data_IF_763934448118
#
_entry.id   IF_763934448118
#
_cell.length_a   1.000
_cell.length_b   1.000
_cell.length_c   1.000
_cell.angle_alpha   90.00
_cell.angle_beta   90.00
_cell.angle_gamma   90.00
#
_symmetry.space_group_name_H-M   'P 1'
#
loop_
_entity.id
_entity.type
_entity.pdbx_description
1 polymer ?
#
# COMPACT_ATOMS: atom_id res chain seq x y z
N UNK A 1 -9.35 -29.83 33.75
CA UNK A 1 -8.99 -28.72 34.41
C UNK A 1 -8.31 -27.95 33.10
N UNK A 2 -9.90 -27.37 31.88
CA UNK A 2 -9.68 -26.33 30.89
C UNK A 2 -9.40 -24.73 31.52
N UNK A 3 -8.54 -24.61 31.46
CA UNK A 3 -7.65 -23.24 31.54
C UNK A 3 -8.66 -22.02 30.84
N UNK A 4 -9.67 -21.69 31.19
CA UNK A 4 -10.34 -20.57 30.66
C UNK A 4 -9.07 -19.50 30.56
N UNK A 5 -8.93 -19.13 29.24
CA UNK A 5 -8.24 -18.11 29.01
C UNK A 5 -9.22 -17.23 29.07
N UNK A 6 -9.00 -16.53 30.23
CA UNK A 6 -9.68 -14.98 30.03
C UNK A 6 -9.50 -14.14 29.31
N UNK A 7 -8.96 -14.08 27.93
CA UNK A 7 -8.89 -12.62 27.01
C UNK A 7 -9.63 -11.81 27.77
N UNK A 8 -9.62 -11.39 28.48
CA UNK A 8 -10.16 -9.98 28.65
C UNK A 8 -9.83 -8.99 27.37
N UNK A 9 -11.08 -8.49 26.56
CA UNK A 9 -11.11 -7.63 25.26
C UNK A 9 -10.20 -6.89 25.57
N UNK A 10 -8.99 -6.74 24.83
CA UNK A 10 -8.07 -5.24 25.60
C UNK A 10 -8.78 -4.29 24.90
N UNK A 11 -9.89 -3.38 26.17
CA UNK A 11 -9.61 -2.31 25.49
C UNK A 11 -8.65 -1.58 25.55
N UNK A 12 -8.64 -0.25 24.33
CA UNK A 12 -7.48 0.57 24.31
C UNK A 12 -7.38 1.07 25.38
N UNK A 13 -6.39 2.17 25.56
CA UNK A 13 -6.43 3.05 26.87
C UNK A 13 -5.47 4.21 25.87
N UNK A 14 -6.44 5.76 26.33
CA UNK A 14 -6.14 6.68 25.79
C UNK A 14 -5.24 7.99 26.66
N UNK A 15 -4.02 8.41 26.09
CA UNK A 15 -3.63 9.02 26.85
C UNK A 15 -3.21 10.52 26.27
N UNK A 16 -3.32 12.14 26.42
CA UNK A 16 -2.94 13.10 26.29
C UNK A 16 -1.25 13.17 26.02
N UNK A 17 -1.00 13.63 25.01
CA UNK A 17 0.56 14.00 25.04
C UNK A 17 0.78 15.12 24.29
N UNK A 18 1.62 16.13 25.07
CA UNK A 18 2.22 17.38 24.65
C UNK A 18 2.87 17.15 22.60
N UNK A 19 2.71 17.88 22.07
CA UNK A 19 3.17 17.92 20.80
C UNK A 19 5.20 18.24 20.67
N UNK A 20 5.55 17.81 21.72
CA UNK A 20 6.91 18.02 21.90
C UNK A 20 7.74 16.52 21.28
N UNK A 21 9.26 16.95 21.66
CA UNK A 21 9.96 16.05 20.99
C UNK A 21 9.51 14.68 21.42
N UNK A 22 9.42 14.55 22.85
CA UNK A 22 9.57 13.58 23.87
C UNK A 22 7.90 13.07 24.27
N UNK A 23 6.73 14.22 23.30
CA UNK A 23 5.66 13.46 23.82
C UNK A 23 4.78 13.38 25.08
N UNK A 24 5.37 14.00 26.08
CA UNK A 24 5.21 14.39 27.30
C UNK A 24 3.53 14.23 27.68
N UNK A 25 3.41 12.80 28.13
CA UNK A 25 1.91 12.62 28.45
C UNK A 25 1.66 13.13 29.98
N UNK A 26 0.42 14.37 29.66
CA UNK A 26 -0.18 15.39 30.60
C UNK A 26 -1.95 14.88 31.15
N UNK A 27 -2.10 13.42 30.20
CA UNK A 27 -3.33 13.02 31.28
C UNK A 27 -3.73 11.90 30.54
N UNK A 28 -4.81 11.04 31.44
CA UNK A 28 -5.34 9.80 30.82
C UNK A 28 -6.23 10.16 30.63
N UNK A 29 -6.68 9.52 29.49
CA UNK A 29 -8.43 10.02 29.29
C UNK A 29 -9.03 8.51 29.71
N UNK A 30 -9.56 8.21 30.46
CA UNK A 30 -9.86 6.97 30.79
C UNK A 30 -11.65 7.14 30.76
N UNK A 31 -11.89 8.57 30.54
CA UNK A 31 -13.83 8.74 30.61
C UNK A 31 -14.24 8.52 28.88
N UNK A 32 -12.86 8.34 27.92
CA UNK A 32 -13.28 8.62 26.74
C UNK A 32 -14.17 7.16 25.94
N UNK A 33 -15.19 7.45 25.05
CA UNK A 33 -16.47 6.86 24.71
C UNK A 33 -16.24 6.56 23.57
N UNK A 34 -17.09 5.83 22.73
CA UNK A 34 -17.71 5.94 21.43
C UNK A 34 -16.39 5.71 20.62
N UNK A 35 -15.37 5.20 20.84
CA UNK A 35 -14.30 5.23 20.08
C UNK A 35 -14.26 4.28 18.64
N UNK A 36 -13.71 4.92 17.60
CA UNK A 36 -13.72 4.51 16.62
C UNK A 36 -12.47 4.88 15.78
N UNK A 37 -11.82 3.59 15.43
CA UNK A 37 -10.51 3.13 14.73
C UNK A 37 -10.89 2.50 13.49
N UNK A 38 -10.53 4.01 12.57
CA UNK A 38 -10.37 3.27 11.03
C UNK A 38 -8.98 3.10 10.62
N UNK A 39 -8.46 1.58 10.67
CA UNK A 39 -7.29 1.47 9.88
C UNK A 39 -7.15 1.62 8.51
N UNK A 40 -6.21 1.79 7.64
CA UNK A 40 -5.70 1.60 6.80
C UNK A 40 -4.56 1.07 6.15
N UNK A 41 -4.68 0.16 5.01
CA UNK A 41 -3.77 0.22 4.40
C UNK A 41 -2.42 0.59 3.87
N UNK A 42 -1.35 0.88 4.71
CA UNK A 42 0.05 1.97 4.10
C UNK A 42 -0.53 3.54 3.91
N UNK A 43 -1.85 3.86 3.94
CA UNK A 43 -2.52 5.15 4.53
C UNK A 43 -2.97 5.43 5.66
N UNK A 44 -2.93 7.03 6.30
CA UNK A 44 -2.63 7.13 7.30
C UNK A 44 -4.31 6.38 8.68
N UNK A 45 -4.55 6.12 9.52
CA UNK A 45 -5.54 5.26 10.75
C UNK A 45 -6.06 6.67 10.96
N UNK A 46 -7.43 6.87 11.21
CA UNK A 46 -8.08 7.63 11.52
C UNK A 46 -8.74 7.27 13.23
N UNK A 47 -9.12 8.03 14.35
CA UNK A 47 -8.99 7.92 15.45
C UNK A 47 -9.82 8.76 16.14
N UNK A 48 -11.58 8.52 16.17
CA UNK A 48 -12.36 9.25 16.72
C UNK A 48 -12.86 8.85 18.12
N UNK A 49 -13.15 10.03 18.61
CA UNK A 49 -13.60 9.33 20.42
C UNK A 49 -14.50 10.68 20.98
N UNK A 50 -15.17 10.62 22.00
CA UNK A 50 -16.30 11.44 22.74
C UNK A 50 -15.43 11.42 23.78
N UNK A 51 -15.36 12.57 24.70
CA UNK A 51 -15.10 13.04 26.19
C UNK A 51 -15.93 13.99 26.86
N UNK A 52 -17.12 13.70 27.77
CA UNK A 52 -17.81 14.25 28.88
C UNK A 52 -17.55 15.14 28.87
N UNK A 53 -18.21 16.57 28.93
CA UNK A 53 -17.77 18.02 29.57
C UNK A 53 -18.01 17.54 31.44
N UNK A 54 -18.93 17.35 32.04
CA UNK A 54 -19.00 16.70 32.95
C UNK A 54 -18.84 15.53 33.70
N UNK A 55 -18.34 15.31 34.22
CA UNK A 55 -18.28 13.45 34.94
C UNK A 55 -19.25 13.39 35.96
N UNK A 56 -20.03 12.59 36.36
CA UNK A 56 -20.79 12.35 37.80
C UNK A 56 -19.91 11.68 38.62
N UNK A 57 -19.42 12.43 39.88
CA UNK A 57 -18.64 12.11 41.05
C UNK A 57 -20.04 12.03 41.94
N UNK A 58 -19.79 11.07 43.09
CA UNK A 58 -20.61 11.29 44.10
C UNK A 58 -21.82 11.94 44.06
N UNK A 59 -22.80 11.45 42.97
CA UNK A 59 -23.38 12.14 42.76
C UNK A 59 -23.94 13.89 42.37
N UNK A 60 -22.66 14.18 42.45
CA UNK A 60 -22.67 15.88 41.76
C UNK A 60 -21.64 15.81 40.72
N UNK A 61 -22.14 16.57 39.48
CA UNK A 61 -22.21 16.86 38.32
C UNK A 61 -20.69 17.76 38.79
N UNK A 62 -19.21 17.49 38.14
CA UNK A 62 -18.54 18.33 38.37
C UNK A 62 -17.53 18.22 37.10
N UNK A 63 -17.10 19.57 36.50
CA UNK A 63 -16.48 19.90 35.02
C UNK A 63 -15.57 18.82 34.81
N UNK A 64 -15.30 18.16 33.64
CA UNK A 64 -13.90 17.66 33.14
C UNK A 64 -12.86 18.08 32.65
N UNK A 65 -11.91 17.73 33.72
CA UNK A 65 -10.48 18.74 33.56
C UNK A 65 -10.00 18.66 32.94
N UNK A 66 -9.98 17.37 31.83
CA UNK A 66 -9.19 17.14 30.77
C UNK A 66 -9.59 17.73 29.55
N UNK A 67 -10.94 18.03 29.29
CA UNK A 67 -11.66 18.89 28.11
C UNK A 67 -10.93 20.02 27.85
N UNK A 68 -10.20 20.64 29.07
CA UNK A 68 -9.53 22.31 28.73
C UNK A 68 -8.10 21.78 28.32
N UNK A 69 -7.65 20.52 28.45
CA UNK A 69 -6.26 20.47 28.13
C UNK A 69 -6.06 19.95 26.19
N UNK A 70 -7.24 19.63 26.12
CA UNK A 70 -7.25 18.82 25.10
C UNK A 70 -7.71 19.96 24.03
N UNK A 71 -6.30 19.89 22.67
CA UNK A 71 -5.89 21.23 22.62
C UNK A 71 -5.70 20.55 20.96
N UNK A 72 -6.01 20.85 19.44
CA UNK A 72 -5.46 21.29 18.47
C UNK A 72 -4.26 21.04 18.32
N UNK A 73 -3.75 19.86 17.37
CA UNK A 73 -2.33 19.60 17.91
C UNK A 73 -1.42 18.73 18.29
N UNK A 74 -2.13 18.62 19.42
CA UNK A 74 -2.01 17.67 20.82
C UNK A 74 -1.56 16.02 20.07
N UNK A 75 -1.25 15.38 20.87
CA UNK A 75 -1.17 13.89 20.15
C UNK A 75 -1.69 13.06 21.32
N UNK A 76 -2.77 12.04 20.81
CA UNK A 76 -3.11 10.73 22.00
C UNK A 76 -2.62 9.49 21.70
N UNK A 77 -1.67 9.26 22.50
CA UNK A 77 -1.20 7.79 22.47
C UNK A 77 -2.27 6.58 23.20
N UNK A 78 -2.31 5.82 22.13
CA UNK A 78 -3.11 4.82 21.75
C UNK A 78 -2.49 3.31 22.38
N UNK A 79 -2.63 2.95 23.68
CA UNK A 79 -2.09 1.80 24.53
C UNK A 79 -3.54 0.65 24.06
N UNK A 80 -2.82 -0.58 22.56
CA UNK A 80 -3.86 -1.74 22.96
C UNK A 80 -3.15 -3.02 23.18
N UNK A 81 -2.89 -3.43 24.12
CA UNK A 81 -1.80 -4.78 24.25
C UNK A 81 -0.64 -4.17 24.79
N UNK A 82 -0.03 -4.63 23.79
CA UNK A 82 1.83 -4.92 23.08
C UNK A 82 1.84 -3.67 21.88
N UNK A 83 0.97 -3.18 21.50
CA UNK A 83 0.79 -2.03 20.26
C UNK A 83 0.29 -0.72 21.01
N UNK A 84 1.59 0.01 20.45
CA UNK A 84 1.38 1.71 21.07
C UNK A 84 1.40 2.55 19.36
N UNK A 85 0.21 3.40 19.29
CA UNK A 85 0.09 3.72 18.11
C UNK A 85 -0.33 5.55 18.46
N UNK A 86 0.47 6.65 18.08
CA UNK A 86 0.37 7.90 18.41
C UNK A 86 -0.68 8.55 17.02
N UNK A 87 -1.53 9.45 17.81
CA UNK A 87 -2.37 10.44 16.58
C UNK A 87 -2.03 11.56 17.24
N UNK A 88 -2.51 12.43 16.30
CA UNK A 88 -2.42 14.05 15.92
C UNK A 88 -3.99 14.39 16.18
N UNK A 89 -4.35 15.19 16.90
CA UNK A 89 -5.68 16.01 16.98
C UNK A 89 -6.19 16.88 16.11
N UNK A 90 -6.58 16.79 14.77
CA UNK A 90 -7.08 17.48 14.04
C UNK A 90 -8.05 18.44 13.75
N UNK A 91 -9.24 17.98 14.73
CA UNK A 91 -9.93 18.91 14.93
C UNK A 91 -10.85 18.34 16.44
N UNK A 92 -11.32 19.12 16.65
CA UNK A 92 -12.55 19.53 18.12
C UNK A 92 -13.59 19.95 17.71
N UNK A 93 -14.85 19.07 17.74
CA UNK A 93 -16.20 19.48 17.75
C UNK A 93 -16.97 19.42 19.25
N UNK A 94 -17.27 20.43 19.43
CA UNK A 94 -18.27 20.65 20.62
C UNK A 94 -19.72 20.49 20.20
N UNK A 95 -20.31 18.86 20.84
CA UNK A 95 -21.62 19.25 20.30
C UNK A 95 -22.48 18.97 22.30
N UNK A 96 -23.25 19.71 21.90
CA UNK A 96 -24.26 20.27 23.11
C UNK A 96 -25.30 19.70 23.14
N UNK A 97 -26.15 18.48 23.03
CA UNK A 97 -26.90 17.42 22.47
C UNK A 97 -27.14 16.89 24.12
N UNK A 98 -28.12 16.39 24.47
CA UNK A 98 -28.15 15.25 25.78
C UNK A 98 -27.44 14.92 26.75
N UNK A 99 -25.89 14.71 25.99
CA UNK A 99 -24.89 14.06 27.15
C UNK A 99 -23.70 15.40 26.99
N UNK A 100 -24.03 16.69 26.47
CA UNK A 100 -22.99 17.34 26.60
C UNK A 100 -21.24 17.00 26.46
N UNK A 101 -21.01 17.06 25.33
CA UNK A 101 -19.74 16.13 25.15
C UNK A 101 -19.00 16.84 24.26
N UNK A 102 -17.35 16.40 23.90
CA UNK A 102 -16.68 16.74 22.93
C UNK A 102 -16.48 15.69 22.09
N UNK A 103 -16.26 15.77 20.94
CA UNK A 103 -15.90 15.21 20.13
C UNK A 103 -14.69 15.46 19.01
N UNK A 104 -13.74 14.48 19.29
CA UNK A 104 -12.27 14.32 19.28
C UNK A 104 -11.94 13.44 17.61
N UNK A 105 -11.50 14.16 16.50
CA UNK A 105 -10.99 13.65 15.59
C UNK A 105 -9.66 13.48 14.75
N UNK A 106 -8.81 12.50 15.24
CA UNK A 106 -7.41 12.80 14.84
C UNK A 106 -6.87 11.41 13.82
N UNK A 107 -5.91 12.20 13.33
CA UNK A 107 -5.28 11.48 11.95
C UNK A 107 -4.11 10.27 12.82
N UNK A 108 -3.51 9.59 12.11
CA UNK A 108 -2.38 8.87 12.58
C UNK A 108 -1.21 9.52 12.16
N UNK A 109 -0.41 10.09 13.38
CA UNK A 109 1.42 10.62 13.50
C UNK A 109 1.76 11.03 12.15
N UNK A 110 1.61 9.63 11.16
CA UNK A 110 2.63 10.34 9.90
C UNK A 110 1.59 11.68 9.03
N UNK A 111 0.53 12.18 9.61
CA UNK A 111 -0.16 13.24 8.74
C UNK A 111 0.57 13.82 9.39
N UNK A 112 1.25 14.89 10.50
CA UNK A 112 2.07 15.62 9.93
C UNK A 112 3.16 16.06 8.88
N UNK A 113 3.52 14.76 8.11
CA UNK A 113 3.99 14.53 6.81
C UNK A 113 2.85 15.98 5.96
N UNK A 114 2.06 15.74 5.82
CA UNK A 114 1.10 16.56 4.96
C UNK A 114 1.00 17.90 4.71
N UNK A 115 1.84 18.53 6.10
CA UNK A 115 2.25 20.02 6.01
C UNK A 115 3.67 20.46 5.19
N UNK A 116 4.55 19.28 4.77
CA UNK A 116 5.72 19.73 4.73
C UNK A 116 5.70 19.73 3.02
N UNK A 117 6.49 20.49 2.31
CA UNK A 117 6.04 20.57 0.83
C UNK A 117 7.47 20.26 0.64
N UNK A 118 7.47 19.82 -0.94
CA UNK A 118 7.83 19.53 -2.08
C UNK A 118 8.02 19.85 -2.99
N UNK A 119 8.84 20.79 -3.74
CA UNK A 119 8.45 20.95 -4.96
C UNK A 119 9.64 21.00 -6.21
N UNK A 120 9.19 20.70 -7.57
CA UNK A 120 10.04 19.92 -8.20
C UNK A 120 10.86 19.07 -8.42
N UNK A 121 10.73 17.74 -7.39
CA UNK A 121 12.19 17.15 -7.44
C UNK A 121 12.00 16.43 -8.45
N UNK A 122 12.74 15.45 -9.03
CA UNK A 122 13.32 14.93 -9.67
C UNK A 122 14.50 14.10 -10.21
N UNK A 123 14.60 13.04 -10.25
CA UNK A 123 15.46 12.15 -10.01
C UNK A 123 15.45 10.99 -11.58
N UNK A 124 16.43 10.63 -12.15
CA UNK A 124 16.01 9.20 -13.52
C UNK A 124 16.48 8.33 -12.65
N UNK A 125 17.16 7.77 -11.64
CA UNK A 125 17.90 6.51 -11.59
C UNK A 125 18.02 6.16 -9.97
N UNK A 126 16.88 6.45 -8.96
CA UNK A 126 17.17 6.21 -8.08
C UNK A 126 16.38 5.03 -7.36
N UNK A 127 17.17 4.28 -6.04
CA UNK A 127 16.03 3.33 -5.42
C UNK A 127 14.81 3.62 -4.46
N UNK A 128 14.29 2.98 -3.51
CA UNK A 128 13.33 3.19 -2.92
C UNK A 128 13.68 4.30 -1.48
N UNK A 129 14.93 3.70 -0.90
CA UNK A 129 15.46 4.13 0.25
C UNK A 129 16.42 5.37 -0.09
N UNK A 130 16.79 5.84 -1.23
CA UNK A 130 17.49 7.01 -1.73
C UNK A 130 16.27 8.21 -2.10
N UNK A 131 15.54 7.94 -2.44
CA UNK A 131 14.03 8.71 -2.68
C UNK A 131 13.38 9.00 -1.25
N UNK A 132 13.06 8.09 -0.30
CA UNK A 132 12.94 8.11 0.92
C UNK A 132 13.44 9.10 1.74
N UNK A 133 14.70 8.92 1.75
CA UNK A 133 15.58 9.92 2.54
C UNK A 133 16.00 11.25 2.24
N UNK A 134 15.62 11.49 1.04
CA UNK A 134 15.58 12.81 0.12
C UNK A 134 14.49 13.44 0.56
N UNK A 135 13.20 12.91 0.49
CA UNK A 135 11.76 13.42 1.13
C UNK A 135 11.77 13.51 2.43
N UNK A 136 12.44 12.71 3.21
CA UNK A 136 12.37 13.27 4.95
C UNK A 136 13.18 14.03 5.09
N UNK A 137 14.40 14.00 4.66
CA UNK A 137 15.91 14.96 5.02
C UNK A 137 15.45 16.36 5.80
N UNK A 138 13.85 17.22 5.70
CA UNK A 138 13.50 18.61 6.22
C UNK A 138 12.50 18.09 7.36
N UNK A 139 12.58 16.48 7.82
CA UNK A 139 11.48 16.57 8.39
C UNK A 139 11.80 15.35 9.86
N UNK A 140 10.95 15.60 10.63
CA UNK A 140 11.31 14.82 12.29
C UNK A 140 11.72 13.09 11.92
N UNK A 141 10.81 12.41 10.58
CA UNK A 141 10.60 11.28 10.48
C UNK A 141 11.88 10.87 10.18
N UNK A 142 12.29 9.63 10.06
CA UNK A 142 13.33 8.98 9.65
C UNK A 142 13.12 7.80 8.62
N UNK A 143 13.68 7.31 7.59
CA UNK A 143 13.72 5.93 7.17
C UNK A 143 13.75 4.76 7.78
N UNK A 144 12.90 4.31 8.32
CA UNK A 144 13.10 2.64 9.11
C UNK A 144 13.91 1.71 7.80
N UNK A 145 13.05 0.58 8.20
CA UNK A 145 13.21 -0.89 7.64
C UNK A 145 12.92 -0.71 6.00
N UNK A 146 13.53 -1.18 4.81
CA UNK A 146 13.08 -1.13 3.55
C UNK A 146 13.31 -2.51 3.41
N UNK A 147 12.45 -3.50 2.53
CA UNK A 147 12.91 -4.65 2.00
C UNK A 147 13.74 -4.58 0.62
N UNK A 148 14.53 -5.46 0.71
CA UNK A 148 16.44 -5.19 -0.02
C UNK A 148 15.70 -5.14 -1.58
N UNK A 149 14.87 -5.57 -1.85
CA UNK A 149 14.58 -5.39 -3.46
C UNK A 149 13.46 -4.50 -3.89
N UNK A 150 13.14 -3.50 -3.03
CA UNK A 150 13.33 -2.28 -3.57
C UNK A 150 14.63 -1.38 -3.87
N UNK A 151 15.49 -1.42 -3.02
CA UNK A 151 16.76 -1.39 -3.37
C UNK A 151 17.74 -2.04 -4.38
N UNK A 152 16.73 -2.60 -5.27
CA UNK A 152 17.79 -3.21 -6.64
C UNK A 152 16.81 -2.54 -7.51
N UNK A 153 15.49 -1.63 -7.13
CA UNK A 153 14.86 -1.50 -8.57
C UNK A 153 15.61 -0.16 -8.51
N UNK A 154 15.69 1.06 -9.82
CA UNK A 154 15.75 1.78 -10.12
C UNK A 154 14.81 2.53 -10.67
N UNK A 155 14.62 3.64 -10.56
CA UNK A 155 13.36 4.61 -11.41
C UNK A 155 13.09 5.71 -11.37
N UNK A 156 13.03 6.60 -12.86
CA UNK A 156 12.69 7.73 -12.53
C UNK A 156 11.65 8.21 -11.63
N UNK A 157 11.81 9.22 -11.02
CA UNK A 157 10.20 10.01 -9.68
C UNK A 157 10.38 11.25 -9.83
N UNK A 158 9.44 11.97 -10.19
CA UNK A 158 8.92 13.12 -10.18
C UNK A 158 8.19 13.77 -9.42
N UNK A 159 8.53 14.53 -8.82
CA UNK A 159 7.09 15.14 -7.54
C UNK A 159 6.96 16.44 -7.19
N UNK A 160 5.96 16.61 -7.01
CA UNK A 160 5.43 17.69 -6.15
C UNK A 160 4.37 17.88 -5.39
N UNK A 161 4.29 18.17 -4.42
CA UNK A 161 3.05 17.79 -3.02
C UNK A 161 3.78 17.95 -1.66
N UNK A 162 3.44 17.56 -0.54
CA UNK A 162 3.40 17.25 0.48
C UNK A 162 3.97 15.83 0.48
N UNK A 163 5.22 15.81 1.62
CA UNK A 163 6.20 14.88 2.22
C UNK A 163 5.00 13.63 2.35
N UNK A 164 3.98 13.49 2.38
CA UNK A 164 3.15 12.28 2.74
C UNK A 164 2.56 11.73 1.87
N UNK A 165 2.14 12.42 0.45
CA UNK A 165 2.21 12.04 -0.70
C UNK A 165 3.24 11.49 -1.22
N UNK A 166 4.59 12.31 -1.17
CA UNK A 166 5.64 11.79 -1.73
C UNK A 166 5.80 10.15 -1.31
N UNK A 167 5.69 9.64 -0.05
CA UNK A 167 6.00 8.52 0.68
C UNK A 167 4.42 7.35 -0.26
N UNK A 168 3.34 8.27 -0.26
CA UNK A 168 2.62 7.34 -0.94
C UNK A 168 3.14 7.35 -2.31
N UNK A 169 3.57 8.20 -3.16
CA UNK A 169 4.07 7.96 -4.04
C UNK A 169 4.70 6.92 -4.82
N UNK A 170 6.37 6.72 -3.80
CA UNK A 170 7.04 5.83 -3.58
C UNK A 170 6.51 4.55 -3.66
N UNK A 171 5.47 4.38 -2.44
CA UNK A 171 4.76 2.94 -2.59
C UNK A 171 4.17 2.55 -3.76
N UNK A 172 3.54 3.76 -4.13
CA UNK A 172 2.86 2.94 -5.58
C UNK A 172 3.83 2.45 -6.71
N UNK A 173 4.84 3.21 -6.64
CA UNK A 173 5.90 3.07 -7.69
C UNK A 173 6.58 1.82 -7.29
N UNK A 174 6.96 1.44 -6.54
CA UNK A 174 7.88 0.51 -5.88
C UNK A 174 6.88 -0.90 -5.37
N UNK A 175 5.98 -0.78 -5.59
CA UNK A 175 4.20 -1.71 -5.44
C UNK A 175 4.44 -2.21 -3.50
N UNK A 176 5.29 -0.92 -3.22
CA UNK A 176 5.19 -1.58 -1.68
C UNK A 176 4.19 -1.24 -0.56
N UNK A 177 4.13 -1.88 0.18
CA UNK A 177 3.48 -1.42 1.69
C UNK A 177 4.18 -0.48 2.43
N UNK A 178 3.78 0.54 3.30
CA UNK A 178 3.80 1.31 3.94
C UNK A 178 3.60 1.04 5.36
N UNK A 179 4.34 0.77 6.10
CA UNK A 179 4.09 0.48 7.62
C UNK A 179 4.96 2.04 8.61
N UNK A 180 3.83 2.61 9.57
CA UNK A 180 4.17 3.97 10.16
C UNK A 180 4.87 3.10 11.61
N UNK A 181 6.02 3.23 12.00
CA UNK A 181 6.43 3.72 13.32
C UNK A 181 5.92 5.11 13.82
N UNK A 182 4.57 5.31 14.72
CA UNK A 182 4.34 6.44 14.91
C UNK A 182 5.45 6.46 16.02
N UNK A 183 5.83 5.56 17.19
CA UNK A 183 6.51 5.61 18.60
C UNK A 183 8.30 6.15 17.96
N UNK A 184 8.59 5.81 16.81
CA UNK A 184 10.29 5.94 16.36
C UNK A 184 10.27 6.54 15.36
N UNK A 185 8.68 7.42 14.81
CA UNK A 185 8.66 8.63 13.79
C UNK A 185 9.46 7.70 12.85
N UNK A 186 8.74 6.54 12.20
CA UNK A 186 10.21 5.95 11.03
C UNK A 186 9.28 5.38 10.01
N UNK A 187 9.07 5.57 8.93
CA UNK A 187 8.68 4.98 7.64
C UNK A 187 9.71 3.71 7.33
N UNK A 188 8.63 2.82 7.15
CA UNK A 188 9.07 1.50 6.73
C UNK A 188 8.22 0.82 5.73
N UNK A 189 8.93 0.34 4.33
CA UNK A 189 8.62 -0.27 3.16
C UNK A 189 8.63 -1.54 3.23
N UNK A 190 7.52 -2.34 3.13
CA UNK A 190 7.38 -4.19 3.10
C UNK A 190 7.10 -4.85 2.12
N UNK A 191 7.42 -5.85 1.27
CA UNK A 191 6.63 -6.23 0.30
C UNK A 191 5.47 -6.53 1.08
N UNK A 192 3.87 -6.34 0.00
CA UNK A 192 3.23 -7.09 0.77
C UNK A 192 2.52 -8.14 0.66
N UNK A 193 3.68 -9.23 0.02
CA UNK A 193 2.92 -10.26 -0.13
C UNK A 193 3.89 -11.28 1.04
N UNK A 194 5.09 -10.94 1.44
CA UNK A 194 5.61 -11.29 2.71
C UNK A 194 5.20 -10.86 3.71
N UNK A 195 4.94 -9.95 4.07
CA UNK A 195 4.28 -9.14 5.24
C UNK A 195 3.32 -9.30 5.61
N UNK A 196 3.59 -9.84 7.20
CA UNK A 196 2.88 -10.59 8.19
C UNK A 196 2.74 -11.91 7.90
N UNK A 197 2.28 -12.95 9.11
CA UNK A 197 1.82 -14.44 8.68
C UNK A 197 0.64 -14.80 9.30
N UNK A 198 0.05 -15.81 8.54
CA UNK A 198 -1.32 -16.19 9.37
C UNK A 198 -1.31 -17.15 10.53
N UNK A 199 -1.82 -16.42 11.51
CA UNK A 199 -1.92 -16.92 12.32
C UNK A 199 -3.29 -17.74 12.96
N UNK A 200 -3.31 -18.07 12.05
CA UNK A 200 -4.30 -19.39 12.09
C UNK A 200 -6.01 -18.94 12.15
N UNK A 201 -6.34 -17.61 12.48
CA UNK A 201 -7.27 -17.41 12.56
C UNK A 201 -8.69 -17.65 11.06
N UNK A 202 -9.43 -18.64 11.69
CA UNK A 202 -10.28 -19.18 10.64
C UNK A 202 -11.75 -19.02 11.59
N UNK A 203 -13.01 -18.61 10.26
CA UNK A 203 -13.83 -18.06 10.33
C UNK A 203 -15.11 -19.02 9.54
N UNK A 204 -16.26 -18.96 9.66
CA UNK A 204 -17.08 -19.35 9.19
C UNK A 204 -18.86 -19.37 9.02
N UNK A 205 -19.80 -19.13 8.13
CA UNK A 205 -21.25 -17.81 8.67
C UNK A 205 -21.31 -18.72 9.94
N UNK A 206 -22.24 -18.02 10.17
CA UNK A 206 -22.71 -18.36 11.74
C UNK A 206 -21.77 -18.80 12.68
N UNK A 207 -20.63 -18.51 12.77
CA UNK A 207 -19.36 -18.76 13.81
C UNK A 207 -18.13 -17.85 13.25
N UNK A 208 -18.95 -16.52 14.39
CA UNK A 208 -17.89 -14.96 14.18
C UNK A 208 -17.69 -14.48 12.51
N UNK A 209 -18.99 -14.69 11.82
CA UNK A 209 -19.27 -14.34 10.63
C UNK A 209 -20.51 -14.32 10.53
N UNK A 210 -21.06 -13.04 10.28
CA UNK A 210 -22.34 -12.38 10.20
C UNK A 210 -22.95 -12.05 8.37
N UNK A 211 -21.92 -12.28 7.46
CA UNK A 211 -22.06 -12.04 6.45
C UNK A 211 -20.64 -11.72 5.48
N UNK A 212 -21.09 -12.31 4.30
CA UNK A 212 -19.51 -12.30 3.21
C UNK A 212 -20.05 -11.74 2.02
N UNK A 213 -19.69 -10.58 1.84
CA UNK A 213 -19.94 -9.99 0.08
C UNK A 213 -18.86 -10.46 -0.63
N UNK A 214 -19.12 -10.97 -1.63
CA UNK A 214 -18.14 -11.52 -3.08
C UNK A 214 -18.59 -10.37 -3.96
N UNK A 215 -17.66 -9.39 -4.11
CA UNK A 215 -17.73 -8.66 -5.67
C UNK A 215 -16.51 -8.79 -6.70
N UNK A 216 -17.69 -9.48 -7.99
CA UNK A 216 -16.44 -9.74 -9.18
C UNK A 216 -16.54 -8.27 -10.06
N UNK A 217 -15.58 -7.85 -10.44
CA UNK A 217 -15.60 -6.21 -10.99
C UNK A 217 -14.55 -6.72 -12.21
N UNK A 218 -14.33 -6.22 -13.50
CA UNK A 218 -13.94 -6.74 -14.47
C UNK A 218 -13.80 -5.03 -15.25
N UNK A 219 -13.53 -4.02 -14.14
CA UNK A 219 -13.57 -2.49 -15.23
C UNK A 219 -11.75 -2.65 -15.62
N UNK A 220 -10.61 -3.12 -14.62
CA UNK A 220 -9.36 -3.68 -15.24
C UNK A 220 -8.78 -4.24 -15.89
N UNK A 221 -9.73 -4.91 -16.24
CA UNK A 221 -9.62 -6.00 -16.87
C UNK A 221 -9.09 -5.86 -18.66
N UNK A 222 -8.39 -6.99 -19.08
CA UNK A 222 -7.91 -6.82 -20.74
C UNK A 222 -7.22 -8.06 -20.78
N UNK A 223 -7.45 -8.56 -21.78
CA UNK A 223 -6.47 -9.69 -22.68
C UNK A 223 -5.27 -9.60 -23.71
N UNK A 224 -5.27 -8.07 -23.79
CA UNK A 224 -4.31 -7.64 -24.25
C UNK A 224 -3.75 -5.99 -23.72
N UNK A 225 -2.37 -6.18 -22.97
CA UNK A 225 -1.96 -4.79 -22.57
C UNK A 225 -0.73 -4.38 -23.70
N UNK A 226 -1.23 -3.23 -23.66
CA UNK A 226 0.43 -2.45 -24.42
C UNK A 226 1.07 -1.71 -23.68
N UNK A 227 2.63 -1.74 -24.31
CA UNK A 227 3.27 -1.05 -23.35
C UNK A 227 4.06 0.03 -24.13
N UNK A 228 4.51 1.17 -22.77
CA UNK A 228 5.08 2.44 -23.47
C UNK A 228 5.87 2.83 -22.06
N UNK A 229 6.96 2.84 -22.26
CA UNK A 229 7.81 3.91 -21.40
C UNK A 229 8.29 5.38 -22.26
N UNK A 230 9.06 5.33 -21.59
CA UNK A 230 9.82 7.34 -22.04
C UNK A 230 10.42 7.44 -22.93
N UNK A 231 10.22 8.30 -24.21
CA UNK A 231 10.59 8.46 -25.46
C UNK A 231 10.08 7.21 -26.52
N UNK A 232 8.47 6.76 -25.99
CA UNK A 232 7.65 6.08 -27.06
C UNK A 232 8.39 4.75 -27.05
N UNK A 233 9.61 3.94 -26.08
CA UNK A 233 10.34 3.50 -26.13
C UNK A 233 9.31 2.07 -25.36
N UNK A 234 9.56 0.44 -26.27
CA UNK A 234 8.40 -0.12 -25.74
C UNK A 234 8.89 -1.50 -25.81
N UNK A 235 8.05 -3.12 -25.94
CA UNK A 235 8.75 -4.19 -25.67
C UNK A 235 8.68 -5.15 -27.27
N UNK A 236 8.63 -4.55 -27.81
CA UNK A 236 8.91 -5.13 -29.49
C UNK A 236 10.21 -5.66 -29.36
N UNK A 237 11.07 -5.20 -28.96
CA UNK A 237 12.58 -5.89 -28.79
C UNK A 237 12.78 -6.69 -27.96
N UNK A 238 11.66 -7.21 -27.47
CA UNK A 238 11.75 -8.49 -26.13
C UNK A 238 10.54 -9.27 -26.68
N UNK A 239 9.59 -8.76 -27.08
CA UNK A 239 8.52 -9.65 -27.38
C UNK A 239 8.51 -10.61 -28.37
N UNK A 240 8.48 -11.83 -28.42
CA UNK A 240 8.55 -12.66 -29.35
C UNK A 240 7.25 -12.40 -30.18
N UNK A 241 6.86 -12.06 -30.07
CA UNK A 241 5.61 -11.48 -31.01
C UNK A 241 5.87 -10.56 -31.94
N UNK A 242 7.21 -9.79 -31.69
CA UNK A 242 7.12 -8.44 -32.08
C UNK A 242 6.48 -7.38 -31.91
N UNK A 243 5.25 -7.59 -30.96
CA UNK A 243 4.26 -6.32 -31.11
C UNK A 243 4.74 -5.42 -29.83
N UNK A 244 4.22 -4.27 -29.50
CA UNK A 244 4.17 -4.13 -28.48
C UNK A 244 3.13 -3.78 -27.02
N UNK A 245 2.99 -5.54 -27.18
CA UNK A 245 1.78 -6.02 -26.56
C UNK A 245 1.86 -7.30 -25.74
N UNK A 246 1.21 -7.44 -24.29
CA UNK A 246 1.24 -8.71 -23.98
C UNK A 246 -0.48 -9.28 -24.38
N UNK A 247 0.05 -10.15 -24.64
CA UNK A 247 -1.57 -11.20 -24.65
C UNK A 247 -1.75 -12.65 -24.22
N UNK A 248 -3.20 -12.66 -23.71
CA UNK A 248 -3.47 -14.02 -23.06
C UNK A 248 -4.85 -13.93 -22.76
N UNK A 249 -5.34 -15.16 -22.91
CA UNK A 249 -6.42 -15.27 -23.12
C UNK A 249 -6.76 -16.73 -21.71
N UNK A 250 -5.82 -16.82 -21.14
CA UNK A 250 -6.71 -17.79 -19.99
C UNK A 250 -7.56 -17.89 -19.15
N UNK A 251 -7.90 -16.75 -18.76
CA UNK A 251 -9.21 -16.32 -18.34
C UNK A 251 -10.31 -16.96 -18.82
N UNK A 252 -10.92 -16.89 -20.45
CA UNK A 252 -11.73 -16.75 -21.23
C UNK A 252 -11.60 -18.70 -21.64
N UNK A 253 -9.90 -19.31 -21.44
CA UNK A 253 -10.28 -20.69 -21.78
C UNK A 253 -10.66 -21.24 -20.52
N UNK A 254 -10.78 -20.49 -19.56
CA UNK A 254 -10.78 -21.34 -18.12
C UNK A 254 -12.68 -22.22 -18.48
N UNK A 255 -12.55 -23.04 -17.71
CA UNK A 255 -11.59 -24.51 -17.10
C UNK A 255 -10.95 -25.47 -18.14
N UNK A 256 -10.87 -25.18 -19.75
CA UNK A 256 -10.82 -25.35 -20.66
C UNK A 256 -9.35 -26.69 -20.39
N UNK A 257 -9.29 -27.68 -20.41
CA UNK A 257 -8.30 -28.80 -20.60
C UNK A 257 -8.14 -30.25 -21.61
N UNK A 258 -6.92 -30.77 -21.75
CA UNK A 258 -6.91 -31.84 -22.73
C UNK A 258 -6.10 -33.05 -21.93
N UNK A 259 -6.16 -34.05 -21.76
CA UNK A 259 -5.10 -35.22 -21.50
C UNK A 259 -4.22 -35.25 -22.32
N UNK A 260 -2.98 -35.81 -22.22
CA UNK A 260 -1.75 -36.37 -22.78
C UNK A 260 -1.99 -36.72 -24.19
N UNK A 261 -2.96 -37.66 -24.36
CA UNK A 261 -3.80 -38.14 -25.43
C UNK A 261 -4.72 -37.34 -26.94
N UNK A 262 -4.60 -35.72 -25.75
CA UNK A 262 -5.25 -34.63 -26.66
C UNK A 262 -6.74 -34.57 -26.67
N UNK A 263 -7.38 -35.66 -25.81
CA UNK A 263 -8.98 -35.57 -25.53
C UNK A 263 -9.17 -34.59 -24.35
N UNK A 264 -11.06 -33.95 -24.54
CA UNK A 264 -10.44 -32.93 -23.93
C UNK A 264 -11.36 -33.85 -22.71
N UNK A 265 -10.74 -33.05 -21.69
CA UNK A 265 -11.13 -33.27 -20.07
C UNK A 265 -12.16 -32.29 -19.15
N UNK A 266 -12.50 -30.65 -19.84
CA UNK A 266 -12.71 -30.40 -19.38
C UNK A 266 -12.86 -29.01 -20.82
N UNK A 267 -14.41 -28.48 -20.44
CA UNK A 267 -14.73 -27.35 -21.86
C UNK A 267 -14.53 -25.91 -20.54
N UNK A 268 -13.90 -24.53 -21.76
CA UNK A 268 -13.75 -23.83 -21.39
C UNK A 268 -15.74 -23.11 -21.07
N UNK A 269 -15.75 -22.42 -20.16
CA UNK A 269 -17.01 -21.59 -19.75
C UNK A 269 -17.27 -20.24 -21.08
N UNK A 270 -16.45 -20.18 -21.96
CA UNK A 270 -17.03 -18.84 -22.68
C UNK A 270 -16.23 -19.23 -24.36
N UNK A 271 -15.02 -20.17 -24.44
CA UNK A 271 -14.68 -20.21 -25.85
C UNK A 271 -15.44 -21.67 -26.20
N UNK A 272 -15.42 -22.01 -27.97
CA UNK A 272 -15.38 -23.15 -28.30
C UNK A 272 -14.35 -23.98 -27.91
N UNK A 273 -14.40 -25.45 -27.56
CA UNK A 273 -13.42 -26.37 -27.43
C UNK A 273 -12.44 -26.06 -29.01
N UNK A 274 -12.77 -25.82 -30.34
CA UNK A 274 -12.01 -25.71 -31.53
C UNK A 274 -11.18 -24.39 -30.89
N UNK A 275 -11.61 -23.44 -30.45
CA UNK A 275 -10.83 -22.00 -30.47
C UNK A 275 -9.73 -22.43 -29.42
N UNK A 276 -9.91 -22.93 -28.37
CA UNK A 276 -9.24 -23.34 -27.09
C UNK A 276 -7.96 -24.35 -27.74
N UNK A 277 -8.31 -25.06 -28.60
CA UNK A 277 -7.18 -25.47 -29.30
C UNK A 277 -6.28 -25.25 -30.21
N UNK A 278 -7.06 -24.29 -30.73
CA UNK A 278 -6.14 -23.44 -32.09
C UNK A 278 -5.30 -22.56 -31.44
N UNK A 279 -6.00 -21.93 -29.62
CA UNK A 279 -5.28 -21.30 -28.79
C UNK A 279 -3.74 -21.69 -28.46
N UNK A 280 -4.03 -22.74 -27.72
CA UNK A 280 -3.10 -23.86 -27.30
C UNK A 280 -1.83 -24.29 -28.61
N UNK A 281 -2.21 -24.41 -29.60
CA UNK A 281 -1.37 -24.78 -30.35
C UNK A 281 -0.48 -23.61 -31.12
N UNK A 282 -1.56 -22.41 -31.11
CA UNK A 282 -0.74 -21.20 -31.40
C UNK A 282 0.53 -20.75 -30.06
N UNK A 283 -0.08 -20.76 -28.99
CA UNK A 283 1.02 -20.22 -27.81
C UNK A 283 2.41 -21.31 -27.76
N UNK A 284 2.12 -22.78 -27.89
CA UNK A 284 3.01 -23.98 -28.17
C UNK A 284 3.86 -23.61 -28.92
N UNK A 285 3.32 -23.08 -30.69
CA UNK A 285 4.76 -22.40 -31.67
C UNK A 285 5.37 -21.28 -31.37
N UNK A 286 4.71 -19.85 -30.63
CA UNK A 286 5.26 -19.12 -30.06
C UNK A 286 6.33 -19.55 -29.32
N UNK A 287 5.90 -20.67 -28.22
CA UNK A 287 7.10 -20.79 -27.31
C UNK A 287 8.09 -21.24 -27.94
N UNK A 288 7.75 -22.70 -29.00
CA UNK A 288 8.84 -22.99 -29.58
C UNK A 288 10.11 -21.86 -30.62
N UNK A 289 9.55 -21.00 -30.72
CA UNK A 289 10.40 -20.14 -31.17
C UNK A 289 10.76 -18.76 -30.91
N UNK A 290 10.44 -18.61 -29.34
CA UNK A 290 11.15 -17.62 -28.71
C UNK A 290 12.58 -17.47 -28.39
N UNK A 291 12.98 -18.37 -28.21
CA UNK A 291 14.56 -18.64 -28.33
C UNK A 291 15.33 -18.59 -30.02
N UNK A 292 14.48 -19.05 -31.33
CA UNK A 292 15.90 -18.26 -32.33
C UNK A 292 15.20 -16.89 -32.61
N UNK A 293 13.82 -16.41 -31.90
CA UNK A 293 13.93 -15.09 -32.28
C UNK A 293 14.53 -14.08 -31.59
N UNK A 294 14.81 -14.66 -30.43
CA UNK A 294 15.93 -13.89 -29.13
C UNK A 294 17.17 -13.91 -30.10
N UNK A 295 17.83 -15.10 -30.59
CA UNK A 295 18.90 -15.05 -31.27
C UNK A 295 19.04 -13.88 -32.85
N UNK A 296 17.86 -14.33 -33.35
CA UNK A 296 17.74 -13.02 -34.42
C UNK A 296 18.12 -11.84 -33.93
N UNK A 297 16.91 -11.35 -32.87
CA UNK A 297 17.26 -10.13 -32.27
C UNK A 297 18.95 -9.82 -31.93
N UNK A 298 19.68 -10.48 -30.81
CA UNK A 298 20.84 -10.39 -30.68
C UNK A 298 21.15 -10.03 -31.89
N UNK A 299 21.45 -11.19 -33.28
CA UNK A 299 22.30 -10.34 -34.26
C UNK A 299 21.96 -9.41 -34.63
N UNK A 300 20.78 -8.98 -34.85
CA UNK A 300 20.72 -7.76 -35.88
C UNK A 300 21.10 -6.81 -34.67
N UNK A 301 21.06 -6.60 -33.28
CA UNK A 301 21.69 -5.49 -32.18
C UNK A 301 23.16 -5.57 -32.46
N UNK A 302 23.57 -6.11 -32.88
CA UNK A 302 25.28 -6.40 -33.35
C UNK A 302 25.33 -5.56 -34.49
N UNK A 303 24.86 -5.99 -35.51
CA UNK A 303 25.18 -5.56 -36.88
C UNK A 303 24.99 -4.21 -36.58
N UNK A 304 23.76 -3.79 -36.08
CA UNK A 304 23.64 -2.27 -36.17
C UNK A 304 24.37 -1.42 -35.41
N UNK A 305 24.84 -2.37 -34.37
CA UNK A 305 26.14 -1.65 -33.95
C UNK A 305 27.30 -1.85 -34.69
N UNK A 306 27.72 -2.32 -35.66
CA UNK A 306 28.96 -2.77 -36.64
C UNK A 306 28.77 -1.26 -36.96
N UNK A 307 27.19 -0.89 -37.93
CA UNK A 307 27.10 0.05 -39.20
C UNK A 307 27.13 1.27 -38.47
N UNK A 308 26.61 1.62 -37.22
CA UNK A 308 27.03 2.60 -36.05
C UNK A 308 28.43 2.94 -36.05
N UNK A 309 29.17 1.72 -36.18
CA UNK A 309 30.75 2.16 -36.08
C UNK A 309 31.58 2.93 -36.99
N UNK A 310 30.91 1.86 -38.15
CA UNK A 310 31.43 2.55 -39.64
C UNK A 310 30.72 4.04 -40.19
N UNK A 311 29.48 4.08 -39.67
CA UNK A 311 29.36 5.25 -40.22
C UNK A 311 30.33 6.94 -39.41
N UNK A 312 29.87 6.62 -37.88
CA UNK A 312 30.87 7.17 -37.37
C UNK A 312 32.03 7.65 -37.61
N UNK A 313 33.03 6.54 -38.35
CA UNK A 313 34.03 6.67 -38.73
C UNK A 313 34.17 7.11 -40.02
N UNK A 314 32.73 7.48 -40.79
CA UNK A 314 33.05 8.14 -42.74
C UNK A 314 32.57 9.53 -42.15
N UNK A 315 31.62 9.39 -41.06
CA UNK A 315 31.10 11.30 -40.98
C UNK A 315 32.63 12.02 -39.95
N UNK A 316 33.83 11.31 -39.63
CA UNK A 316 35.03 12.19 -38.81
C UNK A 316 36.03 12.44 -39.98
N UNK A 317 35.70 11.97 -40.93
CA UNK A 317 37.24 11.84 -42.14
C UNK A 317 36.51 13.18 -42.94
#
# INVERSE_FOLDING_TARGET
MIDIIDSDIIKPKYFLCRPDLKRTTIANLSEATSDSQKLSRGNVNELTFSVPLFLSKKNKRVKNKHVDLIKEKYHIRVEKGKHIEYYLINKIIKTMDDMDTIKVECFSLPFELSTKLIKNYSVVSYNATQILVDMLQSTIWNVGYVDAQFDLKYRTFDFTGSVLSAVQQIASTFTALIVWDTVKRQVNLYDPDTYGSNKGFKTKYGKLMQGITQELNLDEFCTRLKLFGKDDMSIQEVNPLGGNFIQDFSYFMYPFAIDDKGNITSHSFYMSDELCIALNKYNKLVESKTSDYSNLLKQKSTQEEKLNKKTNRIINT
#
